data_IF_396446358276
#
_entry.id   IF_396446358276
#
_cell.length_a   1.000
_cell.length_b   1.000
_cell.length_c   1.000
_cell.angle_alpha   90.00
_cell.angle_beta   90.00
_cell.angle_gamma   90.00
#
_symmetry.space_group_name_H-M   'P 1'
#
loop_
_entity.id
_entity.type
_entity.pdbx_description
1 polymer ?
#
# COMPACT_ATOMS: atom_id res chain seq x y z
N UNK A 1 -30.68 -8.75 11.92
CA UNK A 1 -29.38 -9.14 12.36
C UNK A 1 -28.58 -8.38 11.67
N UNK A 2 -27.69 -7.43 12.99
CA UNK A 2 -26.72 -6.44 12.50
C UNK A 2 -25.27 -7.52 12.28
N UNK A 3 -24.59 -7.83 11.01
CA UNK A 3 -23.79 -8.75 10.51
C UNK A 3 -22.67 -8.71 11.69
N UNK A 4 -21.95 -9.18 12.62
CA UNK A 4 -20.87 -9.27 13.24
C UNK A 4 -19.74 -8.86 13.33
N UNK A 5 -19.47 -8.70 11.59
CA UNK A 5 -18.69 -8.10 11.29
C UNK A 5 -18.38 -6.64 11.00
N UNK A 6 -19.47 -6.03 11.49
CA UNK A 6 -19.51 -4.64 11.54
C UNK A 6 -19.25 -4.13 13.18
N UNK A 7 -19.24 -4.80 13.94
CA UNK A 7 -19.02 -4.28 15.58
C UNK A 7 -17.35 -3.93 15.63
N UNK A 8 -17.46 -3.37 16.97
CA UNK A 8 -15.69 -2.99 16.67
C UNK A 8 -15.67 -4.32 17.40
N UNK A 9 -14.41 -5.06 16.91
CA UNK A 9 -13.85 -6.05 17.84
C UNK A 9 -12.18 -5.34 18.56
N UNK A 10 -12.68 -5.72 19.66
CA UNK A 10 -11.70 -5.67 20.94
C UNK A 10 -11.20 -6.41 21.66
N UNK A 11 -9.69 -6.39 22.27
CA UNK A 11 -9.33 -7.40 22.98
C UNK A 11 -10.15 -7.50 24.56
N UNK A 12 -10.24 -8.24 24.98
CA UNK A 12 -10.98 -7.89 26.70
C UNK A 12 -9.74 -7.15 27.46
N UNK A 13 -8.82 -7.64 27.64
CA UNK A 13 -7.96 -7.18 28.34
C UNK A 13 -7.90 -5.77 28.25
N UNK A 14 -7.18 -5.13 27.01
CA UNK A 14 -7.37 -3.68 26.66
C UNK A 14 -8.68 -2.61 26.82
N UNK A 15 -9.87 -3.78 26.65
CA UNK A 15 -10.91 -2.80 27.25
C UNK A 15 -11.07 -2.60 28.15
N UNK A 16 -10.27 -3.16 28.96
CA UNK A 16 -10.34 -2.99 31.11
C UNK A 16 -9.09 -2.31 31.23
N UNK A 17 -8.23 -1.96 30.13
CA UNK A 17 -7.52 -1.19 30.75
C UNK A 17 -5.72 -1.69 31.13
N UNK A 18 -6.06 -3.41 30.69
CA UNK A 18 -4.65 -4.31 31.44
C UNK A 18 -3.90 -4.67 30.21
N UNK A 19 -2.45 -4.83 30.44
CA UNK A 19 -1.64 -5.18 29.28
C UNK A 19 -2.60 -6.44 29.17
N UNK A 20 -2.34 -6.75 27.65
CA UNK A 20 -2.81 -7.91 26.63
C UNK A 20 -2.24 -9.24 27.30
N UNK A 21 -2.87 -10.82 27.61
CA UNK A 21 -2.05 -11.57 27.79
C UNK A 21 -2.37 -12.10 26.89
N UNK A 22 -2.99 -12.22 25.92
CA UNK A 22 -2.37 -12.37 24.43
C UNK A 22 -1.25 -11.94 23.26
N UNK A 23 -1.04 -10.78 23.58
CA UNK A 23 0.33 -10.18 23.21
C UNK A 23 1.51 -10.47 24.11
N UNK A 24 1.26 -10.68 25.50
CA UNK A 24 2.62 -11.16 26.51
C UNK A 24 3.08 -12.60 25.50
N UNK A 25 1.46 -13.47 25.38
CA UNK A 25 2.07 -15.00 24.95
C UNK A 25 2.54 -15.09 23.85
N UNK A 26 2.41 -13.83 22.54
CA UNK A 26 2.96 -13.60 20.79
C UNK A 26 4.13 -13.41 21.30
N UNK A 27 4.89 -12.55 22.37
CA UNK A 27 6.05 -12.23 23.06
C UNK A 27 6.86 -12.97 23.52
N UNK A 28 6.19 -13.88 23.92
CA UNK A 28 6.83 -14.72 24.70
C UNK A 28 7.21 -16.00 23.38
N UNK A 29 6.41 -16.46 22.38
CA UNK A 29 6.61 -17.58 21.26
C UNK A 29 7.92 -17.15 20.17
N UNK A 30 8.22 -18.33 19.73
CA UNK A 30 9.23 -18.41 18.52
C UNK A 30 8.55 -18.02 17.16
N UNK A 31 7.12 -17.92 17.31
CA UNK A 31 6.48 -17.35 15.83
C UNK A 31 6.04 -16.26 15.28
N UNK A 32 5.43 -16.13 14.39
CA UNK A 32 5.74 -14.68 13.45
C UNK A 32 5.03 -13.60 14.84
N UNK A 33 5.79 -12.47 15.12
CA UNK A 33 5.40 -11.27 15.69
C UNK A 33 5.14 -9.88 14.98
N UNK A 34 4.16 -9.87 14.78
CA UNK A 34 3.87 -8.43 14.05
C UNK A 34 4.82 -7.16 14.45
N UNK A 35 5.26 -6.38 13.61
CA UNK A 35 5.76 -4.88 14.07
C UNK A 35 5.82 -4.38 15.89
N UNK A 36 4.80 -4.34 15.69
CA UNK A 36 3.55 -3.56 17.16
C UNK A 36 4.21 -4.44 18.16
N UNK A 37 4.14 -5.66 18.54
CA UNK A 37 4.29 -6.79 19.39
C UNK A 37 5.62 -6.79 19.54
N UNK A 38 6.91 -6.28 18.53
CA UNK A 38 8.32 -6.52 18.97
C UNK A 38 8.49 -4.97 19.18
N UNK A 39 7.53 -4.07 19.61
CA UNK A 39 8.24 -2.60 20.35
C UNK A 39 7.02 -2.57 21.35
N UNK A 40 6.32 -3.08 21.48
CA UNK A 40 5.02 -2.61 22.70
C UNK A 40 5.93 -3.47 23.90
N UNK A 41 6.48 -3.02 25.00
CA UNK A 41 7.04 -3.73 26.34
C UNK A 41 5.94 -2.82 27.19
N UNK A 42 5.92 -3.67 28.92
CA UNK A 42 5.17 -3.46 29.71
C UNK A 42 5.17 -1.73 30.36
N UNK A 43 6.59 -1.77 30.61
CA UNK A 43 7.00 -0.44 30.87
C UNK A 43 6.06 0.62 29.82
N UNK A 44 6.17 0.43 28.48
CA UNK A 44 5.97 1.20 27.56
C UNK A 44 4.03 1.58 27.58
N UNK A 45 3.70 0.41 28.11
CA UNK A 45 2.64 0.10 28.28
C UNK A 45 2.13 1.12 29.77
N UNK A 46 2.17 0.81 30.64
CA UNK A 46 2.33 1.51 31.30
C UNK A 46 2.17 3.22 31.86
N UNK A 47 3.30 3.34 30.73
CA UNK A 47 3.65 4.67 30.41
C UNK A 47 2.52 5.22 29.86
N UNK A 48 1.40 4.88 29.05
CA UNK A 48 1.69 5.69 27.97
C UNK A 48 -0.43 5.28 28.11
N UNK A 49 -0.95 4.23 28.73
CA UNK A 49 -2.26 3.66 28.94
C UNK A 49 -2.97 4.39 28.95
N UNK A 50 -2.69 5.78 30.12
CA UNK A 50 -4.16 6.65 30.54
C UNK A 50 -4.12 7.51 29.49
N UNK A 51 -2.96 8.05 28.76
CA UNK A 51 -2.94 8.79 27.82
C UNK A 51 -3.85 8.64 26.62
N UNK A 52 -4.52 9.58 26.00
CA UNK A 52 -5.87 10.48 25.26
C UNK A 52 -5.36 11.52 24.53
N UNK A 53 -4.92 11.32 23.01
CA UNK A 53 -5.10 12.08 22.15
C UNK A 53 -6.15 13.37 22.31
N UNK A 54 -5.59 14.69 22.01
CA UNK A 54 -6.54 15.89 22.75
C UNK A 54 -7.66 15.71 21.29
N UNK A 55 -7.91 15.56 20.15
CA UNK A 55 -8.65 15.54 18.85
C UNK A 55 -9.46 14.36 19.08
N UNK A 56 -8.86 13.51 19.08
CA UNK A 56 -10.07 12.47 19.10
C UNK A 56 -10.53 11.17 20.20
N UNK A 57 -9.88 11.41 21.86
CA UNK A 57 -9.53 10.94 22.71
C UNK A 57 -9.24 9.13 22.30
N UNK A 58 -8.14 8.91 21.33
CA UNK A 58 -7.16 7.47 20.38
C UNK A 58 -6.58 7.80 21.69
N UNK A 59 -6.81 6.24 22.25
CA UNK A 59 -5.91 5.41 23.03
C UNK A 59 -4.73 4.43 22.53
N UNK A 60 -3.40 4.13 23.36
CA UNK A 60 -2.78 3.20 23.33
C UNK A 60 -3.52 1.87 23.42
N UNK A 61 -4.27 0.99 24.16
CA UNK A 61 -5.16 0.54 23.81
C UNK A 61 -5.81 0.03 22.33
N UNK A 62 -6.88 0.96 22.08
CA UNK A 62 -7.09 1.12 20.19
C UNK A 62 -5.68 0.72 19.31
N UNK A 63 -5.04 2.00 19.73
CA UNK A 63 -3.71 1.84 18.61
C UNK A 63 -3.11 0.41 18.51
N UNK A 64 -3.10 -0.86 19.53
CA UNK A 64 -2.40 -2.09 19.41
C UNK A 64 -3.30 -3.16 19.24
N UNK A 65 -4.62 -2.71 19.27
CA UNK A 65 -5.89 -3.56 19.27
C UNK A 65 -5.53 -5.09 17.89
N UNK A 66 -5.39 -3.86 16.71
CA UNK A 66 -5.16 -4.97 15.63
C UNK A 66 -4.35 -6.14 15.86
N UNK A 67 -3.31 -6.01 16.52
CA UNK A 67 -2.22 -6.44 16.47
C UNK A 67 -2.29 -7.34 17.57
N UNK A 68 -2.75 -7.24 18.80
CA UNK A 68 -3.16 -7.76 19.80
C UNK A 68 -4.34 -8.92 19.45
N UNK A 69 -5.16 -8.54 18.63
CA UNK A 69 -6.68 -9.50 18.16
C UNK A 69 -6.02 -10.41 17.42
N UNK A 70 -4.65 -10.44 16.05
CA UNK A 70 -4.60 -10.75 15.32
C UNK A 70 -3.35 -11.00 14.98
N UNK A 71 -2.64 -11.44 15.73
CA UNK A 71 -0.88 -11.69 15.61
C UNK A 71 -0.23 -11.97 14.48
N UNK A 72 -1.41 -12.40 13.30
CA UNK A 72 -0.41 -12.24 12.26
C UNK A 72 -0.89 -11.79 11.55
N UNK A 73 -1.02 -10.36 11.61
CA UNK A 73 -1.35 -8.82 11.11
C UNK A 73 0.28 -8.45 10.72
N UNK A 74 1.02 -7.72 9.69
CA UNK A 74 2.36 -7.54 9.46
C UNK A 74 2.77 -6.49 10.58
N UNK A 75 1.88 -5.36 10.36
CA UNK A 75 1.96 -3.59 11.14
C UNK A 75 1.86 -4.12 13.09
N UNK A 76 0.88 -4.49 12.53
CA UNK A 76 -0.36 -4.56 14.05
C UNK A 76 -0.99 -3.55 14.85
N UNK A 77 -0.50 -2.09 14.39
CA UNK A 77 -0.99 -0.88 14.98
C UNK A 77 -1.58 0.14 14.32
N UNK A 78 -2.64 1.30 14.53
CA UNK A 78 -3.46 2.20 13.87
C UNK A 78 -3.36 3.02 14.56
N UNK A 79 -3.28 4.47 13.69
CA UNK A 79 -3.55 5.75 14.72
C UNK A 79 -5.16 5.94 13.94
N UNK A 80 -5.48 6.48 15.43
CA UNK A 80 -6.78 7.14 15.14
C UNK A 80 -7.03 8.61 14.89
N UNK A 81 -5.71 9.54 14.97
CA UNK A 81 -5.80 10.69 14.28
C UNK A 81 -4.50 11.48 13.94
N UNK A 82 -3.94 12.46 13.59
CA UNK A 82 -2.54 13.09 13.86
C UNK A 82 -1.99 13.30 14.33
N UNK A 83 -2.38 12.98 15.96
CA UNK A 83 -1.82 13.38 17.40
C UNK A 83 -1.17 12.02 17.75
N UNK A 84 -1.27 10.93 17.17
CA UNK A 84 -1.43 9.61 17.64
C UNK A 84 0.27 9.23 17.19
N UNK A 85 0.37 10.22 16.21
CA UNK A 85 2.14 9.87 15.74
C UNK A 85 2.99 10.32 16.78
N UNK A 86 2.64 11.67 17.14
CA UNK A 86 3.39 12.50 18.04
C UNK A 86 2.87 12.06 19.48
N UNK A 87 2.18 11.45 20.32
CA UNK A 87 1.77 11.05 21.12
C UNK A 87 2.35 9.72 21.76
N UNK A 88 1.62 8.65 20.71
CA UNK A 88 2.57 7.84 21.01
C UNK A 88 3.70 7.09 20.21
N UNK A 89 4.60 8.24 19.86
CA UNK A 89 5.94 8.45 19.03
C UNK A 89 6.92 7.29 19.42
N UNK A 90 6.82 6.66 20.58
CA UNK A 90 7.52 5.34 20.88
C UNK A 90 7.34 4.17 20.81
N UNK A 91 6.00 4.24 20.19
CA UNK A 91 5.29 2.87 19.78
C UNK A 91 5.49 3.35 18.64
N UNK A 92 4.95 4.40 17.51
CA UNK A 92 4.58 4.24 16.00
C UNK A 92 6.60 4.82 15.44
N UNK A 93 7.51 5.35 15.78
CA UNK A 93 8.74 5.62 15.20
C UNK A 93 9.46 4.57 14.94
N UNK A 94 10.02 3.49 16.06
CA UNK A 94 9.81 2.32 15.69
C UNK A 94 9.62 1.04 14.81
N UNK A 95 7.88 1.15 14.50
CA UNK A 95 6.80 0.38 13.95
C UNK A 95 7.69 1.11 12.46
N UNK A 96 7.50 2.50 12.54
CA UNK A 96 7.87 3.73 10.92
C UNK A 96 9.12 2.74 10.67
N UNK A 97 10.37 2.50 11.17
CA UNK A 97 11.76 2.52 11.02
C UNK A 97 11.52 1.15 10.53
N UNK A 98 11.23 0.15 11.40
CA UNK A 98 11.53 -1.50 11.01
C UNK A 98 10.33 -1.60 9.60
N UNK A 99 9.35 -1.28 9.06
CA UNK A 99 8.49 -1.14 8.05
C UNK A 99 9.06 -0.70 7.07
N UNK A 100 9.52 1.02 7.03
CA UNK A 100 10.18 1.88 5.86
C UNK A 100 11.72 1.35 6.22
N UNK A 101 12.47 0.44 6.36
CA UNK A 101 13.74 -0.04 6.16
C UNK A 101 14.61 0.76 5.20
N UNK A 102 15.78 1.74 6.54
CA UNK A 102 16.57 2.95 5.61
C UNK A 102 16.04 4.15 5.80
N UNK A 103 14.43 4.32 6.62
CA UNK A 103 13.98 5.68 6.61
C UNK A 103 14.33 5.98 7.99
N UNK A 104 14.64 7.25 8.66
CA UNK A 104 14.23 7.78 9.87
C UNK A 104 13.80 8.67 10.40
N UNK A 105 13.06 8.45 11.34
CA UNK A 105 11.87 9.61 12.05
C UNK A 105 12.45 10.38 13.07
N UNK A 106 13.88 10.35 12.85
CA UNK A 106 14.77 11.31 13.99
C UNK A 106 14.94 13.14 13.40
N UNK A 107 14.32 13.39 11.96
CA UNK A 107 14.00 14.37 11.46
C UNK A 107 15.66 14.29 10.29
N UNK A 108 16.25 13.84 10.93
CA UNK A 108 17.75 13.53 9.27
C UNK A 108 16.62 13.55 8.02
N UNK A 109 16.11 12.91 7.79
CA UNK A 109 14.97 12.50 6.59
C UNK A 109 14.02 13.16 6.65
N UNK A 110 13.60 13.59 5.30
CA UNK A 110 12.04 14.47 4.92
C UNK A 110 11.91 13.52 3.68
N UNK A 111 10.33 13.86 4.12
CA UNK A 111 9.91 12.61 3.21
C UNK A 111 9.44 13.83 1.73
N UNK A 112 9.56 13.45 0.34
CA UNK A 112 9.51 14.10 -0.57
C UNK A 112 8.45 13.62 -1.55
N UNK A 113 7.15 14.55 -1.85
CA UNK A 113 5.95 14.15 -2.55
C UNK A 113 6.72 14.67 -4.07
N UNK A 114 6.38 14.04 -4.94
CA UNK A 114 6.47 14.42 -6.71
C UNK A 114 5.88 13.57 -7.83
N UNK A 115 4.22 14.21 -8.00
CA UNK A 115 3.56 13.28 -8.92
C UNK A 115 3.80 13.56 -10.63
N UNK A 116 5.16 14.39 -10.71
CA UNK A 116 5.13 14.95 -12.22
C UNK A 116 5.48 12.97 -13.22
N UNK A 117 4.78 13.30 -14.21
CA UNK A 117 4.55 11.92 -14.86
C UNK A 117 5.84 12.11 -15.92
N UNK A 118 6.25 13.68 -16.21
CA UNK A 118 7.43 13.45 -17.57
C UNK A 118 8.95 13.05 -16.54
N UNK A 119 8.96 12.85 -15.36
CA UNK A 119 10.33 12.25 -14.61
C UNK A 119 10.18 10.62 -14.95
N UNK A 120 9.17 10.47 -15.05
CA UNK A 120 9.00 8.75 -15.72
C UNK A 120 9.79 8.57 -17.31
N UNK A 121 11.01 8.63 -17.07
CA UNK A 121 11.49 8.43 -18.11
C UNK A 121 11.99 6.89 -18.88
N UNK A 122 11.63 5.79 -18.05
CA UNK A 122 11.56 4.10 -18.41
C UNK A 122 9.95 3.98 -18.63
N UNK A 123 10.09 3.55 -19.78
CA UNK A 123 8.97 2.72 -20.58
C UNK A 123 8.75 1.41 -20.25
N UNK A 124 7.35 0.74 -20.23
CA UNK A 124 7.50 -0.92 -20.66
C UNK A 124 7.92 -1.32 -22.06
N UNK A 125 8.50 -1.94 -21.93
CA UNK A 125 9.38 -2.70 -23.40
C UNK A 125 8.19 -3.44 -24.11
N UNK A 126 7.76 -3.93 -25.74
CA UNK A 126 6.82 -4.25 -26.06
C UNK A 126 6.75 -5.32 -25.81
N UNK A 127 7.52 -6.79 -25.68
CA UNK A 127 7.54 -7.86 -25.07
C UNK A 127 6.67 -7.54 -23.88
N UNK A 128 7.16 -6.36 -22.78
CA UNK A 128 6.34 -6.64 -21.34
C UNK A 128 4.95 -6.17 -21.67
N UNK A 129 4.76 -5.20 -22.36
CA UNK A 129 3.63 -4.56 -22.61
C UNK A 129 2.22 -5.61 -22.84
N UNK A 130 3.14 -6.44 -24.06
CA UNK A 130 2.39 -8.03 -24.24
C UNK A 130 2.05 -9.28 -23.25
N UNK A 131 3.04 -8.81 -21.93
CA UNK A 131 2.43 -9.69 -20.94
C UNK A 131 1.61 -8.93 -19.34
N UNK A 132 1.13 -7.61 -19.75
CA UNK A 132 0.62 -6.62 -18.46
C UNK A 132 -0.46 -6.80 -18.72
N UNK A 133 -1.41 -7.18 -17.62
CA UNK A 133 -3.24 -7.70 -17.89
C UNK A 133 -3.20 -6.54 -17.68
N UNK A 134 -3.37 -5.83 -16.38
CA UNK A 134 -4.29 -4.54 -16.21
C UNK A 134 -3.13 -4.18 -15.32
N UNK A 135 -2.98 -2.39 -15.31
CA UNK A 135 -2.06 -1.09 -14.32
C UNK A 135 -3.35 -1.11 -13.36
N UNK A 136 -2.81 -0.53 -12.30
CA UNK A 136 -3.63 -0.15 -10.87
C UNK A 136 -2.40 0.68 -10.43
N UNK A 137 -2.83 1.81 -10.12
CA UNK A 137 -2.60 2.88 -9.09
C UNK A 137 -3.35 3.45 -8.21
N UNK A 138 -3.24 3.43 -7.04
CA UNK A 138 -3.78 4.16 -6.04
C UNK A 138 -2.83 4.50 -4.96
N UNK A 139 -3.46 5.50 -4.14
CA UNK A 139 -3.21 6.74 -3.41
C UNK A 139 -4.31 7.07 -2.16
N UNK A 140 -3.85 7.12 -1.17
CA UNK A 140 -4.67 7.79 -0.25
C UNK A 140 -4.41 8.99 0.30
N UNK A 141 -5.46 9.78 0.73
CA UNK A 141 -5.31 11.27 1.77
C UNK A 141 -6.76 11.09 2.57
N UNK A 142 -6.36 12.13 3.95
CA UNK A 142 -6.75 12.17 4.73
C UNK A 142 -7.03 13.27 4.90
N UNK A 143 -8.37 14.16 5.52
CA UNK A 143 -8.45 15.31 5.27
C UNK A 143 -8.50 16.05 7.01
N UNK A 144 -7.86 17.03 7.00
CA UNK A 144 -6.82 17.49 7.95
C UNK A 144 -7.62 17.98 9.21
N UNK A 145 -8.97 18.29 8.56
CA UNK A 145 -10.65 18.83 9.60
C UNK A 145 -11.01 17.74 10.16
N UNK A 146 -10.52 16.80 10.03
CA UNK A 146 -11.24 15.22 10.63
C UNK A 146 -10.40 14.00 11.79
N UNK A 147 -10.74 13.95 12.60
CA UNK A 147 -9.64 12.42 12.90
C UNK A 147 -9.51 11.58 11.85
N UNK A 148 -8.66 10.56 11.81
CA UNK A 148 -9.04 9.78 11.10
C UNK A 148 -9.75 8.56 11.11
N UNK A 149 -9.82 7.78 9.97
CA UNK A 149 -11.20 7.17 10.31
C UNK A 149 -11.46 6.22 11.27
N UNK A 150 -10.17 5.57 11.98
CA UNK A 150 -10.90 4.43 13.24
C UNK A 150 -10.92 5.50 14.46
N UNK A 151 -10.70 6.74 14.23
CA UNK A 151 -10.85 7.70 15.91
C UNK A 151 -12.26 8.48 15.24
N UNK A 152 -12.52 8.86 13.74
CA UNK A 152 -14.26 9.33 13.52
C UNK A 152 -15.03 8.41 14.25
N UNK A 153 -15.89 9.36 14.20
CA UNK A 153 -17.98 9.05 14.60
C UNK A 153 -18.39 8.58 13.24
N UNK A 154 -19.85 8.40 13.73
CA UNK A 154 -20.43 8.18 12.48
C UNK A 154 -21.04 9.47 11.85
N UNK A 155 -20.92 10.36 12.79
CA UNK A 155 -21.45 11.55 12.24
C UNK A 155 -19.60 12.18 11.45
N UNK A 156 -18.73 12.11 11.89
CA UNK A 156 -17.08 11.93 11.13
C UNK A 156 -17.80 11.57 9.28
N UNK A 157 -17.91 10.36 9.75
CA UNK A 157 -17.86 9.92 8.51
C UNK A 157 -18.84 10.13 7.54
N UNK A 158 -20.11 10.33 8.23
CA UNK A 158 -21.30 11.27 7.40
C UNK A 158 -21.05 12.15 6.62
N UNK A 159 -20.37 13.13 7.65
CA UNK A 159 -19.78 14.52 6.82
C UNK A 159 -18.82 14.82 5.84
N UNK A 160 -18.07 13.85 6.17
CA UNK A 160 -17.03 13.59 5.72
C UNK A 160 -17.10 13.01 3.64
N UNK A 161 -18.53 12.11 3.83
CA UNK A 161 -19.66 11.56 2.52
C UNK A 161 -19.74 12.72 1.96
N UNK A 162 -20.89 13.48 2.69
CA UNK A 162 -21.15 14.50 2.19
C UNK A 162 -20.31 15.95 1.76
N UNK A 163 -19.34 15.90 2.03
CA UNK A 163 -18.34 17.14 2.00
C UNK A 163 -17.62 16.44 0.37
N UNK A 164 -17.51 15.09 -0.04
CA UNK A 164 -16.75 14.66 -1.09
C UNK A 164 -18.23 14.86 -2.26
N UNK A 165 -19.26 14.02 -1.78
CA UNK A 165 -20.26 14.94 -3.29
C UNK A 165 -20.45 15.99 -3.44
N UNK A 166 -19.65 16.99 -2.79
CA UNK A 166 -19.64 18.13 -3.33
C UNK A 166 -18.79 18.52 -4.08
N UNK A 167 -17.50 17.37 -3.95
CA UNK A 167 -16.29 18.03 -4.51
C UNK A 167 -16.36 16.94 -5.84
N UNK A 168 -16.93 15.73 -5.75
CA UNK A 168 -17.49 15.33 -6.99
C UNK A 168 -18.42 16.36 -8.24
N UNK A 169 -18.95 16.93 -7.32
CA UNK A 169 -19.68 17.64 -8.46
C UNK A 169 -18.41 18.80 -9.20
N UNK A 170 -17.60 19.24 -9.03
CA UNK A 170 -16.63 19.72 -9.24
C UNK A 170 -15.90 19.10 -10.50
N UNK A 171 -15.68 17.73 -10.86
CA UNK A 171 -15.28 17.07 -11.55
C UNK A 171 -15.56 16.88 -12.90
N UNK A 172 -14.24 17.00 -13.62
CA UNK A 172 -15.12 17.26 -15.11
C UNK A 172 -13.96 16.20 -15.85
N UNK A 173 -14.42 16.42 -17.52
CA UNK A 173 -13.66 15.58 -18.14
C UNK A 173 -13.63 13.67 -18.07
N UNK A 174 -12.75 13.33 -18.58
CA UNK A 174 -13.14 12.06 -17.67
C UNK A 174 -12.70 11.93 -16.38
N UNK A 175 -12.31 12.54 -15.36
CA UNK A 175 -12.46 12.72 -13.85
C UNK A 175 -13.88 12.58 -13.47
N UNK A 176 -14.95 12.98 -14.38
CA UNK A 176 -16.31 13.21 -13.64
C UNK A 176 -17.14 11.41 -14.13
N UNK A 177 -18.24 11.83 -13.06
CA UNK A 177 -18.42 10.09 -12.53
C UNK A 177 -19.80 10.40 -11.70
N UNK A 178 -20.11 9.41 -10.90
CA UNK A 178 -21.22 9.20 -10.21
C UNK A 178 -20.67 8.51 -8.73
N UNK A 179 -21.31 8.99 -7.49
CA UNK A 179 -21.05 8.38 -6.41
C UNK A 179 -22.26 7.57 -6.12
N UNK A 180 -22.13 6.15 -5.38
CA UNK A 180 -22.52 5.76 -4.88
C UNK A 180 -22.52 5.52 -3.48
N UNK A 181 -23.37 5.93 -2.51
CA UNK A 181 -23.49 5.40 -1.26
C UNK A 181 -23.59 4.26 -0.71
N UNK A 182 -23.01 3.46 0.02
CA UNK A 182 -23.43 2.05 0.28
C UNK A 182 -24.93 1.71 0.68
N UNK A 183 -25.18 3.05 1.57
CA UNK A 183 -26.63 3.02 2.37
C UNK A 183 -28.02 3.01 1.14
N UNK A 184 -27.25 3.45 -0.04
CA UNK A 184 -28.70 3.51 -0.57
C UNK A 184 -28.09 3.26 -2.16
N UNK A 185 -27.34 2.07 -2.17
CA UNK A 185 -27.59 1.75 -3.96
C UNK A 185 -28.27 0.46 -3.84
N UNK A 186 -28.98 0.62 -5.16
CA UNK A 186 -29.84 -0.63 -5.47
C UNK A 186 -28.94 -1.81 -5.48
N UNK A 187 -29.61 -3.02 -5.63
CA UNK A 187 -29.25 -4.24 -5.95
C UNK A 187 -28.48 -4.21 -6.92
N UNK A 188 -29.19 -3.79 -8.19
CA UNK A 188 -28.54 -3.61 -9.52
C UNK A 188 -26.89 -2.84 -9.82
N UNK A 189 -26.87 -1.45 -9.27
CA UNK A 189 -25.90 -1.06 -8.58
C UNK A 189 -24.87 -1.96 -7.81
N UNK A 190 -25.22 -2.18 -6.66
CA UNK A 190 -24.14 -3.16 -6.13
C UNK A 190 -23.64 -4.47 -7.05
N UNK A 191 -24.53 -5.18 -7.64
CA UNK A 191 -23.79 -6.03 -8.47
C UNK A 191 -22.94 -5.66 -9.58
N UNK A 192 -23.49 -4.45 -10.71
CA UNK A 192 -22.48 -4.26 -11.01
C UNK A 192 -21.07 -3.71 -10.83
N UNK A 193 -21.02 -2.86 -9.38
CA UNK A 193 -20.04 -2.45 -8.78
C UNK A 193 -18.64 -3.86 -8.08
N UNK A 194 -19.90 -4.79 -7.81
CA UNK A 194 -19.06 -6.34 -7.50
C UNK A 194 -18.20 -6.65 -8.95
N UNK A 195 -18.53 -6.77 -10.12
CA UNK A 195 -18.72 -7.51 -11.19
C UNK A 195 -17.11 -6.37 -11.89
N UNK A 196 -17.28 -5.76 -11.60
CA UNK A 196 -15.91 -4.49 -11.86
C UNK A 196 -14.91 -4.43 -10.91
N UNK A 197 -15.50 -5.39 -9.95
CA UNK A 197 -14.33 -5.50 -8.96
C UNK A 197 -14.10 -4.45 -7.89
N UNK A 198 -14.70 -2.99 -8.23
CA UNK A 198 -15.00 -2.03 -7.40
C UNK A 198 -15.33 -1.50 -5.54
N UNK A 199 -16.22 -2.95 -5.83
CA UNK A 199 -17.31 -2.67 -4.50
C UNK A 199 -15.80 -3.49 -3.38
N UNK A 200 -15.54 -2.36 -2.23
CA UNK A 200 -14.83 -3.06 -1.09
C UNK A 200 -15.99 -3.39 -0.05
N UNK A 201 -15.87 -3.85 0.75
CA UNK A 201 -16.92 -4.36 1.64
C UNK A 201 -16.45 -4.47 3.28
N UNK A 202 -17.24 -4.49 4.21
CA UNK A 202 -16.88 -4.36 5.46
C UNK A 202 -17.09 -5.36 6.62
N UNK A 203 -16.32 -6.72 5.73
CA UNK A 203 -16.20 -8.13 5.99
C UNK A 203 -14.77 -8.42 6.86
N UNK A 204 -13.69 -7.57 6.45
CA UNK A 204 -12.28 -7.99 7.24
C UNK A 204 -12.41 -7.97 8.47
N UNK A 205 -11.92 -9.19 9.73
CA UNK A 205 -11.98 -9.14 10.76
C UNK A 205 -10.83 -8.39 11.28
N UNK A 206 -9.13 -7.86 10.72
CA UNK A 206 -8.64 -7.72 10.72
C UNK A 206 -8.62 -5.97 10.76
N UNK A 207 -9.59 -5.40 10.36
CA UNK A 207 -9.72 -4.20 9.31
C UNK A 207 -11.08 -3.74 10.77
N UNK A 208 -12.09 -4.77 10.96
CA UNK A 208 -12.77 -4.53 12.41
C UNK A 208 -12.19 -4.38 13.37
N UNK A 209 -10.84 -4.63 13.85
CA UNK A 209 -10.33 -4.28 15.26
C UNK A 209 -9.38 -3.37 15.40
N UNK A 210 -9.11 -2.75 13.47
CA UNK A 210 -8.58 -1.68 13.55
C UNK A 210 -9.30 -0.38 14.01
N UNK A 211 -10.79 -0.56 13.53
CA UNK A 211 -11.78 0.36 14.16
C UNK A 211 -12.17 0.92 12.31
N UNK A 212 -11.65 0.04 11.80
CA UNK A 212 -12.04 1.03 10.28
C UNK A 212 -13.75 0.66 9.50
N UNK A 213 -13.88 -0.43 10.38
CA UNK A 213 -16.00 -0.83 9.63
C UNK A 213 -16.53 -0.57 11.13
N UNK A 214 -16.20 0.37 11.94
CA UNK A 214 -16.80 1.35 12.78
C UNK A 214 -18.05 1.55 12.25
N UNK A 215 -19.88 1.91 12.31
CA UNK A 215 -20.59 2.12 12.21
C UNK A 215 -20.90 1.77 10.52
N UNK A 216 -20.93 1.22 9.92
CA UNK A 216 -20.76 -0.10 8.59
C UNK A 216 -21.95 0.22 8.39
N UNK A 217 -23.16 0.61 7.33
CA UNK A 217 -21.94 1.01 6.20
C UNK A 217 -22.10 2.62 5.95
N UNK A 218 -22.40 3.22 6.99
CA UNK A 218 -22.61 4.69 7.14
C UNK A 218 -21.47 5.44 6.63
N UNK A 219 -21.96 6.88 5.80
CA UNK A 219 -20.99 7.04 5.62
C UNK A 219 -20.03 6.68 4.78
N UNK A 220 -20.27 5.94 3.82
CA UNK A 220 -19.32 4.99 3.08
C UNK A 220 -20.02 4.84 1.65
N UNK A 221 -19.17 4.88 0.69
CA UNK A 221 -19.43 5.25 -0.68
C UNK A 221 -18.08 4.90 -1.61
N UNK A 222 -18.82 4.70 -2.80
CA UNK A 222 -17.94 4.51 -4.01
C UNK A 222 -17.79 5.67 -5.00
N UNK A 223 -17.29 6.56 -5.55
CA UNK A 223 -17.09 7.38 -6.87
C UNK A 223 -16.37 6.59 -8.08
N UNK A 224 -16.92 6.49 -8.89
CA UNK A 224 -16.20 5.99 -10.61
C UNK A 224 -16.68 6.94 -11.62
N UNK A 225 -15.61 6.97 -12.20
CA UNK A 225 -15.75 7.86 -13.64
C UNK A 225 -16.56 7.54 -14.89
N UNK A 226 -17.11 8.28 -15.14
CA UNK A 226 -18.11 7.42 -16.37
C UNK A 226 -17.48 6.72 -17.70
N UNK A 227 -15.70 6.63 -17.63
CA UNK A 227 -15.15 5.62 -18.24
C UNK A 227 -14.50 4.66 -17.59
N UNK A 228 -15.10 4.21 -16.44
CA UNK A 228 -14.60 3.32 -15.06
C UNK A 228 -13.05 3.06 -14.93
N UNK A 229 -12.62 4.01 -15.56
CA UNK A 229 -11.22 4.26 -15.23
C UNK A 229 -10.40 5.06 -13.60
N UNK A 230 -11.29 6.31 -13.34
CA UNK A 230 -10.80 6.30 -12.41
C UNK A 230 -12.00 6.19 -11.39
N UNK A 231 -11.64 6.13 -9.91
CA UNK A 231 -12.78 5.47 -8.81
C UNK A 231 -12.19 6.35 -7.66
N UNK A 232 -13.30 6.38 -6.52
CA UNK A 232 -12.61 6.48 -5.31
C UNK A 232 -13.42 5.69 -4.14
N UNK A 233 -12.68 5.37 -3.37
CA UNK A 233 -13.48 4.59 -1.75
C UNK A 233 -13.55 5.86 -0.89
N UNK A 234 -14.09 5.98 -0.50
CA UNK A 234 -14.53 6.98 0.51
C UNK A 234 -15.02 6.35 2.24
N UNK A 235 -14.42 6.60 3.10
CA UNK A 235 -14.41 5.85 4.44
C UNK A 235 -13.88 4.32 4.82
N UNK A 236 -13.08 3.96 3.63
CA UNK A 236 -13.05 2.34 3.90
C UNK A 236 -11.55 2.55 5.20
N UNK A 237 -10.58 2.75 4.54
CA UNK A 237 -9.48 2.38 6.06
C UNK A 237 -9.22 4.11 5.99
N UNK A 238 -8.82 5.01 5.24
CA UNK A 238 -8.57 6.11 4.90
C UNK A 238 -10.00 7.12 4.44
N UNK A 239 -9.90 8.24 4.66
CA UNK A 239 -11.30 9.08 4.29
C UNK A 239 -11.24 8.97 2.87
N UNK A 240 -10.17 8.84 2.05
CA UNK A 240 -10.17 8.96 0.91
C UNK A 240 -9.31 8.26 -0.20
N UNK A 241 -9.48 7.37 -0.65
CA UNK A 241 -8.54 5.98 -1.45
C UNK A 241 -9.00 6.47 -3.25
N UNK A 242 -7.73 7.15 -3.90
CA UNK A 242 -7.95 7.77 -5.09
C UNK A 242 -7.49 6.63 -5.95
N UNK A 243 -7.72 5.69 -6.84
CA UNK A 243 -7.97 4.55 -7.74
C UNK A 243 -7.76 5.01 -9.23
N UNK A 244 -6.61 5.12 -10.03
CA UNK A 244 -6.58 5.15 -11.19
C UNK A 244 -6.19 3.52 -11.65
N UNK A 245 -7.01 3.32 -12.95
CA UNK A 245 -6.58 1.64 -13.49
C UNK A 245 -7.18 1.57 -14.75
N UNK A 246 -6.50 0.62 -15.42
CA UNK A 246 -6.87 -0.11 -16.99
C UNK A 246 -6.82 -1.47 -17.22
N UNK A 247 -7.28 -1.49 -18.23
CA UNK A 247 -6.68 -3.34 -18.84
C UNK A 247 -5.34 -2.52 -19.35
N UNK A 248 -4.06 -3.60 -19.65
CA UNK A 248 -2.42 -3.75 -20.54
C UNK A 248 -1.77 -2.68 -19.54
N UNK A 249 -0.96 -2.39 -20.07
CA UNK A 249 0.60 -1.72 -19.22
C UNK A 249 0.50 -0.55 -19.81
N UNK A 250 -0.58 0.73 -20.11
CA UNK A 250 -0.14 1.78 -20.04
C UNK A 250 0.03 2.75 -18.96
N UNK A 251 1.22 2.45 -18.33
CA UNK A 251 1.31 2.90 -16.89
C UNK A 251 1.07 4.23 -16.66
N UNK A 252 2.14 5.25 -17.69
CA UNK A 252 2.14 6.41 -17.92
C UNK A 252 0.69 6.83 -18.01
N UNK A 253 -0.50 6.73 -18.45
CA UNK A 253 -1.71 6.79 -18.65
C UNK A 253 -2.15 7.24 -17.46
N UNK A 254 -2.33 6.09 -16.49
CA UNK A 254 -3.11 5.67 -15.52
C UNK A 254 -2.40 6.60 -14.74
N UNK A 255 -1.06 6.35 -14.63
CA UNK A 255 -0.33 7.73 -13.30
C UNK A 255 -0.97 9.34 -13.59
N UNK A 256 -0.37 9.77 -14.74
CA UNK A 256 -0.89 10.80 -15.01
C UNK A 256 -2.88 11.20 -14.87
N UNK A 257 -3.80 9.99 -15.11
CA UNK A 257 -4.96 10.68 -14.61
C UNK A 257 -4.87 10.26 -13.29
N UNK A 258 -4.18 9.77 -12.22
CA UNK A 258 -4.19 9.65 -10.71
C UNK A 258 -3.45 10.79 -10.32
N UNK A 259 -2.65 11.97 -10.96
CA UNK A 259 -1.39 12.92 -10.57
C UNK A 259 -2.70 14.00 -10.99
N UNK A 260 -3.62 14.05 -11.77
CA UNK A 260 -4.61 14.83 -12.36
C UNK A 260 -5.60 14.88 -11.43
N UNK A 261 -6.65 13.50 -11.14
CA UNK A 261 -7.24 13.04 -10.02
C UNK A 261 -7.09 13.79 -8.73
N UNK A 262 -5.53 13.44 -8.30
CA UNK A 262 -5.50 14.25 -6.79
C UNK A 262 -5.44 15.69 -6.51
N UNK A 263 -4.75 16.11 -7.76
CA UNK A 263 -5.00 17.85 -8.13
C UNK A 263 -6.20 18.05 -8.34
N UNK A 264 -7.01 17.63 -9.16
CA UNK A 264 -8.54 18.00 -9.02
C UNK A 264 -9.59 18.00 -7.80
N UNK A 265 -9.23 16.77 -6.71
CA UNK A 265 -10.20 16.64 -5.40
C UNK A 265 -9.37 17.76 -4.20
N UNK A 266 -8.08 17.97 -4.78
CA UNK A 266 -7.35 18.90 -4.11
C UNK A 266 -8.07 20.02 -4.19
N UNK A 267 -8.26 20.96 -5.07
CA UNK A 267 -8.03 21.93 -5.83
C UNK A 267 -10.29 22.01 -5.44
N UNK A 268 -10.92 20.93 -6.18
CA UNK A 268 -12.87 20.68 -5.28
C UNK A 268 -12.93 21.15 -3.80
N UNK A 269 -11.85 20.43 -2.91
CA UNK A 269 -11.50 20.34 -1.52
C UNK A 269 -11.74 21.92 -0.88
N UNK A 270 -10.57 22.77 -1.72
CA UNK A 270 -9.65 23.86 -1.19
C UNK A 270 -11.56 24.91 -1.21
N UNK A 271 -11.80 24.81 -2.54
CA UNK A 271 -12.96 25.63 -3.17
C UNK A 271 -13.91 25.21 -2.11
N UNK A 272 -14.32 24.34 -1.82
CA UNK A 272 -15.64 23.70 -0.93
C UNK A 272 -15.39 24.06 0.02
N UNK A 273 -14.47 24.28 0.60
CA UNK A 273 -14.29 24.08 2.23
C UNK A 273 -13.21 25.38 2.36
N UNK A 274 -13.44 26.55 2.09
CA UNK A 274 -12.33 27.75 1.38
C UNK A 274 -11.20 27.26 2.76
N UNK A 275 -10.36 26.58 2.62
CA UNK A 275 -9.30 26.51 3.36
C UNK A 275 -7.99 25.90 2.36
N UNK A 276 -7.35 26.01 2.49
CA UNK A 276 -5.53 25.87 1.25
C UNK A 276 -5.13 24.73 1.90
N UNK A 277 -4.94 24.52 3.64
CA UNK A 277 -4.50 23.17 3.65
C UNK A 277 -5.43 22.02 3.99
N UNK A 278 -5.89 21.17 3.06
CA UNK A 278 -6.97 20.47 3.08
C UNK A 278 -5.97 18.64 3.30
N UNK A 279 -5.32 18.22 3.07
CA UNK A 279 -4.82 16.86 3.53
C UNK A 279 -3.75 16.50 4.70
N UNK A 280 -3.93 15.86 5.62
CA UNK A 280 -3.13 15.64 6.50
C UNK A 280 -1.94 15.10 6.16
N UNK A 281 -0.79 16.12 6.67
CA UNK A 281 0.82 15.69 6.08
C UNK A 281 1.69 16.18 7.27
N UNK A 282 2.93 15.72 7.47
CA UNK A 282 4.31 15.85 8.26
C UNK A 282 5.19 15.75 7.38
N UNK A 283 6.12 16.71 7.69
CA UNK A 283 7.78 16.70 6.98
C UNK A 283 8.33 15.47 7.27
N UNK A 284 8.25 14.87 8.05
CA UNK A 284 9.32 13.19 8.29
C UNK A 284 8.17 12.59 7.95
N UNK A 285 6.66 12.22 8.20
CA UNK A 285 5.98 11.04 7.78
C UNK A 285 5.23 11.29 6.87
N UNK A 286 4.99 12.10 5.90
CA UNK A 286 4.84 12.15 4.33
C UNK A 286 3.11 12.94 4.53
N UNK A 287 2.59 11.98 3.48
CA UNK A 287 1.17 12.06 3.86
C UNK A 287 0.81 11.58 5.12
N UNK A 288 -0.09 11.66 5.36
CA UNK A 288 -0.62 10.68 6.87
C UNK A 288 -1.82 9.53 6.40
N UNK A 289 -1.82 8.76 7.14
CA UNK A 289 -2.59 7.50 7.19
C UNK A 289 -2.53 6.51 8.27
N UNK A 290 -3.73 6.24 8.12
CA UNK A 290 -4.41 5.34 9.74
C UNK A 290 -3.16 4.21 9.74
N UNK A 291 -2.42 3.04 9.08
CA UNK A 291 -1.44 2.50 9.17
C UNK A 291 -0.36 2.90 8.78
N UNK A 292 0.61 2.81 9.28
CA UNK A 292 2.23 3.44 9.59
C UNK A 292 2.55 2.99 8.31
N UNK A 293 2.12 1.14 7.54
CA UNK A 293 3.14 1.00 6.32
C UNK A 293 2.20 2.26 5.15
N UNK A 294 1.95 2.81 5.25
CA UNK A 294 0.63 3.62 4.22
C UNK A 294 1.61 4.74 4.43
N UNK A 295 2.31 5.63 5.33
CA UNK A 295 2.95 6.98 5.22
C UNK A 295 3.70 7.20 4.24
N UNK A 296 3.78 8.12 3.88
CA UNK A 296 4.87 8.95 2.72
C UNK A 296 3.85 9.22 2.21
N UNK A 297 4.22 8.43 0.65
CA UNK A 297 3.15 8.81 -0.64
C UNK A 297 1.75 8.22 -0.65
N UNK A 298 1.65 7.51 0.84
CA UNK A 298 0.15 6.56 0.56
C UNK A 298 0.04 5.87 -1.14
N UNK A 299 1.09 5.98 -1.63
CA UNK A 299 0.83 5.28 -2.87
C UNK A 299 1.13 3.96 -3.00
N UNK A 300 0.20 3.09 -4.02
CA UNK A 300 0.31 1.53 -4.38
C UNK A 300 0.53 1.46 -5.80
N UNK A 301 1.54 1.35 -6.38
CA UNK A 301 1.11 1.22 -7.98
C UNK A 301 1.41 -0.21 -8.50
N UNK A 302 0.68 -1.26 -8.86
CA UNK A 302 0.83 -2.42 -9.37
C UNK A 302 0.73 -2.46 -11.02
N UNK A 303 1.00 -3.35 -11.41
CA UNK A 303 0.82 -4.30 -12.33
C UNK A 303 0.73 -6.01 -12.56
N UNK A 304 -0.38 -6.28 -13.03
CA UNK A 304 -0.72 -7.90 -13.21
C UNK A 304 0.50 -8.63 -14.67
N UNK A 305 1.03 -9.35 -14.25
CA UNK A 305 2.13 -9.53 -15.17
C UNK A 305 2.28 -11.39 -15.19
N UNK A 306 1.94 -11.34 -16.49
CA UNK A 306 1.51 -13.35 -17.11
C UNK A 306 3.34 -13.77 -17.00
N UNK A 307 3.34 -14.39 -16.24
CA UNK A 307 5.00 -15.57 -16.22
C UNK A 307 5.18 -16.35 -15.88
N UNK A 308 3.75 -17.22 -16.56
CA UNK A 308 3.76 -18.48 -15.97
C UNK A 308 5.23 -19.62 -15.60
N UNK A 309 5.98 -19.53 -16.58
CA UNK A 309 7.32 -20.58 -17.29
C UNK A 309 8.14 -19.77 -15.69
N UNK A 310 8.04 -18.86 -15.51
CA UNK A 310 9.09 -18.37 -14.34
C UNK A 310 8.39 -18.19 -13.05
N UNK A 311 7.48 -18.72 -13.01
CA UNK A 311 6.86 -19.43 -11.63
C UNK A 311 7.04 -20.64 -11.36
N UNK A 312 6.74 -21.23 -13.01
CA UNK A 312 7.13 -22.72 -12.61
C UNK A 312 8.44 -23.68 -12.42
N UNK A 313 9.30 -22.60 -12.62
CA UNK A 313 10.92 -22.75 -12.82
C UNK A 313 11.78 -22.14 -11.63
N UNK A 314 11.09 -21.40 -11.11
CA UNK A 314 12.19 -20.61 -9.91
C UNK A 314 11.28 -20.18 -8.49
N UNK A 315 9.77 -20.50 -8.91
CA UNK A 315 8.85 -20.50 -7.63
C UNK A 315 8.45 -18.97 -7.36
N UNK A 316 7.43 -19.11 -6.78
CA UNK A 316 6.98 -17.42 -6.28
C UNK A 316 8.37 -16.60 -5.35
N UNK A 317 8.63 -17.49 -4.68
CA UNK A 317 9.64 -16.84 -3.07
C UNK A 317 10.49 -16.09 -3.62
N UNK A 318 10.99 -17.01 -4.89
CA UNK A 318 12.38 -16.55 -5.69
C UNK A 318 12.11 -15.22 -6.45
N UNK A 319 10.68 -15.39 -6.98
CA UNK A 319 10.38 -14.12 -7.80
C UNK A 319 10.22 -12.78 -6.84
N UNK A 320 9.77 -12.96 -5.21
CA UNK A 320 9.42 -11.62 -4.81
C UNK A 320 10.91 -11.28 -4.19
N UNK A 321 11.86 -12.35 -3.94
CA UNK A 321 13.22 -12.24 -3.19
C UNK A 321 13.48 -11.10 -4.25
N UNK A 322 13.49 -11.24 -5.78
CA UNK A 322 14.00 -10.67 -7.24
C UNK A 322 13.49 -9.12 -6.92
N UNK A 323 12.04 -9.43 -7.01
CA UNK A 323 11.36 -7.99 -6.76
C UNK A 323 12.05 -6.88 -5.39
N UNK A 324 11.81 -7.78 -4.08
CA UNK A 324 12.39 -6.72 -3.32
C UNK A 324 13.83 -5.90 -3.57
N UNK A 325 14.82 -7.07 -3.97
CA UNK A 325 15.91 -6.36 -4.63
C UNK A 325 15.74 -5.34 -5.47
N UNK A 326 14.54 -5.10 -6.38
CA UNK A 326 14.16 -3.84 -6.94
C UNK A 326 13.23 -2.80 -6.45
N UNK A 327 13.21 -2.87 -5.56
CA UNK A 327 12.39 -1.80 -4.31
C UNK A 327 10.66 -2.39 -4.58
N UNK A 328 10.17 -3.47 -5.33
CA UNK A 328 9.06 -3.67 -5.79
C UNK A 328 8.82 -5.44 -4.47
N UNK A 329 7.81 -5.73 -4.64
CA UNK A 329 7.00 -7.03 -4.24
C UNK A 329 6.05 -7.63 -5.14
N UNK A 330 6.11 -8.45 -4.76
CA UNK A 330 5.32 -9.50 -5.83
C UNK A 330 4.24 -10.39 -4.84
N UNK A 331 3.18 -10.54 -5.58
CA UNK A 331 1.93 -10.92 -4.86
C UNK A 331 1.37 -11.54 -5.41
N UNK A 332 -0.14 -12.69 -4.76
CA UNK A 332 -1.01 -13.57 -5.77
C UNK A 332 -2.12 -12.41 -6.31
N UNK A 333 -2.68 -12.97 -7.36
CA UNK A 333 -3.27 -11.74 -8.35
C UNK A 333 -4.82 -11.49 -7.54
N UNK A 334 -5.32 -12.12 -6.79
CA UNK A 334 -6.48 -11.88 -5.90
C UNK A 334 -6.16 -11.57 -4.54
N UNK A 335 -4.76 -10.99 -4.32
CA UNK A 335 -4.56 -10.19 -3.07
C UNK A 335 -3.11 -11.41 -2.23
N UNK A 336 -2.99 -10.67 -1.19
CA UNK A 336 -1.62 -10.88 -0.21
C UNK A 336 -1.77 -12.74 0.05
N UNK A 337 -3.04 -13.26 -0.53
CA UNK A 337 -2.56 -14.84 -0.06
C UNK A 337 -3.46 -15.96 -0.53
N UNK A 338 -3.71 -15.21 -2.24
CA UNK A 338 -4.49 -15.76 -3.04
C UNK A 338 -3.32 -16.73 -3.95
N UNK A 339 -3.83 -18.15 -4.63
CA UNK A 339 -2.92 -18.67 -5.07
C UNK A 339 -2.46 -17.95 -6.54
N UNK A 340 -0.87 -18.49 -6.58
CA UNK A 340 -0.20 -17.90 -7.73
C UNK A 340 -0.40 -19.28 -8.86
N UNK A 341 -0.82 -18.91 -9.96
CA UNK A 341 -0.88 -19.55 -11.12
C UNK A 341 0.07 -19.53 -12.11
N UNK A 342 -0.60 -18.62 -13.19
CA UNK A 342 0.04 -17.79 -14.28
C UNK A 342 0.53 -16.35 -14.29
N UNK A 343 -0.01 -15.94 -13.31
CA UNK A 343 0.24 -14.47 -13.17
C UNK A 343 0.57 -13.95 -11.43
N UNK A 344 1.47 -12.66 -11.31
CA UNK A 344 1.36 -12.32 -10.04
C UNK A 344 1.49 -10.71 -10.44
N UNK A 345 0.99 -9.79 -8.91
CA UNK A 345 1.04 -8.76 -9.09
C UNK A 345 2.26 -7.88 -8.48
N UNK A 346 3.23 -7.06 -9.19
CA UNK A 346 4.18 -6.67 -9.18
C UNK A 346 4.05 -5.23 -8.78
N UNK A 347 4.36 -4.87 -7.59
CA UNK A 347 4.16 -3.58 -7.05
C UNK A 347 4.85 -2.70 -6.23
N UNK A 348 5.19 -1.79 -5.44
CA UNK A 348 6.09 -0.75 -4.61
C UNK A 348 6.07 -1.27 -3.55
N UNK A 349 6.82 -1.76 -2.88
CA UNK A 349 6.63 -1.91 -1.00
C UNK A 349 7.05 -0.45 -0.45
N UNK A 350 8.14 0.22 -0.83
CA UNK A 350 8.12 1.32 -0.41
C UNK A 350 7.22 2.13 -0.36
N UNK A 351 7.15 3.51 0.54
CA UNK A 351 6.16 4.64 0.51
C UNK A 351 6.59 5.86 0.79
N UNK A 352 7.65 5.80 2.10
CA UNK A 352 7.88 6.42 3.15
C UNK A 352 9.64 6.59 2.53
N UNK A 353 10.06 8.33 2.59
CA UNK A 353 10.77 9.08 1.57
C UNK A 353 11.71 8.55 0.24
N UNK A 354 10.26 8.22 -0.46
CA UNK A 354 10.60 8.29 -1.98
C UNK A 354 9.61 9.07 -2.57
N UNK A 355 9.48 9.54 -3.79
CA UNK A 355 8.77 10.23 -4.96
C UNK A 355 7.92 9.03 -5.22
N UNK A 356 6.62 9.77 -5.66
CA UNK A 356 5.72 8.99 -6.53
C UNK A 356 6.02 8.47 -7.91
N UNK A 357 6.99 9.11 -8.58
CA UNK A 357 7.31 8.93 -9.67
C UNK A 357 8.44 7.96 -9.88
N UNK A 358 9.25 8.02 -8.51
CA UNK A 358 10.31 6.62 -8.87
C UNK A 358 9.86 5.94 -8.27
N UNK A 359 8.96 5.44 -7.29
CA UNK A 359 8.23 4.06 -7.62
C UNK A 359 7.72 3.36 -8.48
N UNK A 360 6.55 4.66 -9.11
CA UNK A 360 6.34 3.67 -10.57
C UNK A 360 7.37 3.90 -11.47
N UNK A 361 8.07 4.43 -11.76
CA UNK A 361 9.49 3.94 -12.65
C UNK A 361 10.66 2.35 -11.64
N UNK A 362 10.56 2.55 -10.77
CA UNK A 362 11.07 1.06 -9.85
C UNK A 362 9.82 -0.27 -10.07
N UNK A 363 8.92 -0.01 -10.42
CA UNK A 363 7.43 -0.99 -11.01
C UNK A 363 7.70 -1.46 -12.27
N UNK A 364 8.18 -0.44 -12.85
CA UNK A 364 8.48 -0.55 -14.46
C UNK A 364 9.13 -1.37 -14.56
N UNK A 365 10.40 -1.14 -14.25
CA UNK A 365 11.80 -1.77 -14.37
C UNK A 365 11.52 -3.26 -14.25
N UNK A 366 11.40 -3.65 -12.46
CA UNK A 366 11.11 -4.38 -11.99
C UNK A 366 9.94 -5.24 -13.28
N UNK A 367 8.58 -5.22 -13.53
CA UNK A 367 8.22 -5.76 -14.84
C UNK A 367 9.11 -5.76 -15.70
N UNK A 368 9.78 -5.35 -16.25
CA UNK A 368 10.22 -5.31 -17.71
C UNK A 368 11.84 -6.58 -16.90
N UNK A 369 12.38 -6.86 -16.24
CA UNK A 369 13.09 -7.43 -15.70
C UNK A 369 12.39 -8.52 -15.52
N UNK A 370 11.46 -9.16 -15.23
CA UNK A 370 10.45 -10.53 -15.09
C UNK A 370 10.39 -11.23 -16.12
N UNK A 371 9.55 -10.03 -17.18
CA UNK A 371 9.27 -10.03 -18.96
C UNK A 371 10.65 -10.74 -19.17
N UNK A 372 11.87 -10.08 -19.04
CA UNK A 372 13.13 -11.18 -19.84
C UNK A 372 13.43 -12.29 -19.12
N UNK A 373 13.19 -12.23 -18.12
CA UNK A 373 13.53 -13.58 -17.37
C UNK A 373 12.63 -14.67 -17.82
N UNK A 374 11.43 -14.43 -17.85
CA UNK A 374 10.09 -14.91 -18.40
C UNK A 374 10.42 -15.87 -20.18
N UNK A 375 11.36 -14.88 -20.90
CA UNK A 375 11.34 -15.26 -22.35
C UNK A 375 12.81 -15.96 -22.43
N UNK A 376 13.86 -15.52 -21.56
CA UNK A 376 14.90 -16.20 -22.13
C UNK A 376 15.52 -17.49 -21.82
N UNK A 377 14.69 -17.91 -21.05
CA UNK A 377 14.73 -19.32 -20.55
C UNK A 377 13.95 -20.42 -21.21
N UNK A 378 13.33 -19.84 -22.39
CA UNK A 378 12.39 -20.68 -23.69
C UNK A 378 12.83 -20.56 -25.00
N UNK A 379 13.92 -19.51 -25.14
CA UNK A 379 13.45 -19.22 -26.49
C UNK A 379 15.32 -19.24 -26.92
N UNK A 380 16.17 -19.50 -25.70
CA UNK A 380 17.53 -19.08 -26.39
C UNK A 380 18.61 -19.76 -25.67
N UNK A 381 19.15 -20.96 -26.19
CA UNK A 381 20.01 -21.69 -25.63
C UNK A 381 21.10 -20.77 -25.12
N UNK A 382 22.27 -21.78 -23.78
CA UNK A 382 22.97 -20.77 -22.94
C UNK A 382 24.24 -20.40 -24.44
N UNK A 383 24.29 -20.57 -25.49
CA UNK A 383 25.12 -19.90 -26.25
C UNK A 383 24.89 -19.27 -26.97
N UNK A 384 23.24 -18.46 -26.94
CA UNK A 384 22.84 -17.21 -27.93
C UNK A 384 23.46 -15.94 -27.17
N UNK A 385 24.21 -15.04 -28.21
CA UNK A 385 24.44 -14.20 -27.70
C UNK A 385 23.71 -13.07 -27.22
N UNK A 386 22.67 -12.85 -27.59
CA UNK A 386 21.32 -12.58 -26.73
C UNK A 386 21.18 -12.91 -25.70
N UNK A 387 21.20 -13.83 -24.96
CA UNK A 387 21.62 -14.53 -23.46
C UNK A 387 22.39 -13.99 -23.17
N UNK A 388 23.27 -13.51 -23.22
CA UNK A 388 24.40 -12.41 -22.29
C UNK A 388 24.05 -11.16 -22.40
N UNK A 389 23.59 -10.60 -24.10
CA UNK A 389 23.26 -9.12 -23.79
C UNK A 389 21.93 -9.18 -22.55
N UNK A 390 20.87 -9.74 -22.68
CA UNK A 390 19.58 -9.53 -21.69
C UNK A 390 20.45 -9.79 -20.24
N UNK A 391 20.84 -10.67 -20.05
CA UNK A 391 21.56 -11.02 -18.38
C UNK A 391 22.42 -9.57 -18.00
N UNK A 392 23.38 -9.31 -19.10
CA UNK A 392 24.03 -7.92 -18.51
C UNK A 392 23.49 -6.67 -18.31
N UNK A 393 22.04 -6.71 -19.13
CA UNK A 393 21.32 -5.65 -18.58
C UNK A 393 20.07 -5.95 -17.35
N UNK A 394 19.94 -6.88 -17.43
CA UNK A 394 19.49 -7.37 -15.85
C UNK A 394 20.29 -7.32 -14.62
N UNK A 395 21.90 -8.02 -14.87
CA UNK A 395 23.04 -7.46 -13.82
C UNK A 395 23.32 -6.54 -14.10
N UNK A 396 22.92 -5.78 -14.59
CA UNK A 396 23.53 -3.99 -14.85
C UNK A 396 22.20 -3.28 -13.69
N UNK A 397 20.78 -3.49 -14.41
CA UNK A 397 20.07 -2.79 -13.47
C UNK A 397 19.65 -3.58 -11.80
N UNK A 398 20.23 -4.77 -11.38
CA UNK A 398 20.46 -5.34 -9.96
C UNK A 398 21.55 -4.50 -9.61
N UNK A 399 22.75 -4.10 -10.37
CA UNK A 399 24.23 -3.56 -9.74
C UNK A 399 23.92 -2.51 -9.53
N UNK A 400 23.12 -1.38 -10.10
CA UNK A 400 22.54 -0.09 -10.13
C UNK A 400 22.00 0.40 -8.88
N UNK A 401 20.69 -0.89 -8.54
CA UNK A 401 19.74 -1.01 -7.49
C UNK A 401 20.64 -1.36 -5.81
N UNK A 402 21.79 -2.33 -6.12
CA UNK A 402 22.51 -3.07 -5.32
C UNK A 402 23.66 -2.02 -4.53
N UNK A 403 24.27 -0.77 -5.48
CA UNK A 403 24.67 0.29 -5.10
C UNK A 403 24.12 1.47 -4.05
N UNK A 404 22.92 1.47 -4.47
CA UNK A 404 21.81 2.40 -3.86
C UNK A 404 21.50 2.14 -2.37
N UNK A 405 21.41 0.85 -1.91
CA UNK A 405 21.40 0.07 -1.04
C UNK A 405 21.84 -0.49 0.01
N UNK A 406 23.54 -0.25 -0.81
CA UNK A 406 24.43 -0.63 0.72
C UNK A 406 24.12 -1.88 0.90
N UNK A 407 24.19 -3.04 0.10
CA UNK A 407 24.25 -4.67 0.17
C UNK A 407 25.27 -5.31 -0.64
N UNK A 408 26.38 -4.48 -0.67
CA UNK A 408 27.40 -5.24 -1.36
C UNK A 408 28.33 -6.38 -0.87
N UNK A 409 27.90 -7.04 -0.21
CA UNK A 409 28.80 -7.43 1.09
C UNK A 409 28.17 -8.94 0.84
N UNK A 410 27.35 -9.89 -0.23
CA UNK A 410 26.77 -10.95 0.27
C UNK A 410 26.76 -11.40 -0.98
N UNK A 411 27.11 -11.46 -2.17
CA UNK A 411 26.89 -11.98 -3.59
C UNK A 411 27.95 -11.95 -4.18
N UNK A 412 28.63 -12.93 -3.82
CA UNK A 412 30.33 -13.30 -4.90
C UNK A 412 30.59 -14.43 -5.01
N UNK A 413 29.40 -14.75 -6.38
CA UNK A 413 29.43 -16.16 -6.47
C UNK A 413 31.24 -16.88 -6.84
N UNK A 414 31.24 -18.07 -6.45
CA UNK A 414 33.03 -18.08 -6.90
C UNK A 414 32.66 -18.09 -8.30
N UNK A 415 33.26 -17.63 -9.70
CA UNK A 415 34.01 -18.04 -10.65
C UNK A 415 34.36 -19.57 -10.28
N UNK A 416 33.96 -20.15 -10.69
CA UNK A 416 34.95 -21.70 -11.22
C UNK A 416 35.65 -21.89 -12.00
N UNK A 417 37.11 -21.57 -12.20
CA UNK A 417 37.87 -21.94 -13.40
C UNK A 417 37.82 -22.96 -13.82
N UNK A 418 37.42 -23.38 -15.14
CA UNK A 418 37.24 -24.36 -15.56
C UNK A 418 38.44 -24.70 -15.97
N UNK A 419 39.49 -25.12 -16.14
CA UNK A 419 41.24 -25.15 -16.78
C UNK A 419 40.46 -26.47 -17.79
N UNK A 420 41.23 -26.08 -19.09
CA UNK A 420 40.73 -26.89 -20.60
C UNK A 420 41.67 -28.14 -19.82
N UNK A 421 41.03 -29.06 -20.14
CA UNK A 421 41.84 -30.89 -20.04
C UNK A 421 42.18 -30.54 -21.38
N UNK A 422 43.00 -31.14 -21.62
CA UNK A 422 44.38 -31.55 -22.62
C UNK A 422 44.58 -33.16 -22.54
N UNK A 423 43.62 -33.97 -23.93
CA UNK A 423 43.54 -34.57 -24.01
C UNK A 423 45.11 -35.31 -24.74
N UNK A 424 45.59 -37.27 -24.13
CA UNK A 424 46.53 -36.76 -25.33
C UNK A 424 45.71 -37.81 -26.71
#
# INVERSE_FOLDING_TARGET
MADPYFDLIMNEDLANNEYPKDLEAVQASDGHKCLMAQVMTKELWEKLKDHKTASAGWTLARAINTGTCYPSSFVGCHAGDLESYTDYKELFYPVIEMYHKGYKTDGSMKHVTDMDVEKITTGLGDTTQAKIISTRIRTARNLKMFPLNPGGTKETRLEIADLMEKVFATLEGDLAGKFYRHTSMTPGETQNLVDWHFLFRGKDKMQAASGYHADWPHGRGIFVSADEKFLLWINEGDHIRIISMEQGGDVKSVFSRLSRGVAAIEAGLKAVTGRDDVYMHDEILGKIACCPSNLGTCMRGSVHILVPKLIAKIGFDEIDKIARGMNCQARGSSGEHSEVIDRIDISNWRRLGFPEYLLVQDMIKCANTLAAMEIIRHDYAHSDPRFSAVLDDILKSLSVCLFITGLYSTFALPMSTVSPRTTP
#
